data_IF_745340610565
#
_entry.id   IF_745340610565
#
_cell.length_a   1.000
_cell.length_b   1.000
_cell.length_c   1.000
_cell.angle_alpha   90.00
_cell.angle_beta   90.00
_cell.angle_gamma   90.00
#
_symmetry.space_group_name_H-M   'P 1'
#
loop_
_entity.id
_entity.type
_entity.pdbx_description
1 polymer ?
#
# COMPACT_ATOMS: atom_id res chain seq x y z
N UNK A 1 3.15 8.54 3.27
CA UNK A 1 3.78 7.55 4.46
C UNK A 1 4.33 8.05 5.88
N UNK A 2 3.53 9.07 6.31
CA UNK A 2 3.52 9.88 7.46
C UNK A 2 2.71 8.88 9.14
N UNK A 3 2.56 7.84 9.41
CA UNK A 3 1.70 7.41 10.39
C UNK A 3 2.10 5.77 10.59
N UNK A 4 3.02 5.61 10.62
CA UNK A 4 3.71 4.40 11.01
C UNK A 4 4.91 4.15 12.02
N UNK A 5 5.96 5.70 11.93
CA UNK A 5 7.06 5.73 12.48
C UNK A 5 6.71 6.35 13.51
N UNK A 6 5.94 6.75 14.05
CA UNK A 6 5.40 7.05 15.38
C UNK A 6 5.29 6.40 16.72
N UNK A 7 4.64 5.17 16.67
CA UNK A 7 4.40 4.13 17.07
C UNK A 7 5.10 3.32 18.29
N UNK A 8 6.59 3.30 17.76
CA UNK A 8 7.81 3.08 18.26
C UNK A 8 7.65 1.27 17.32
N UNK A 9 7.81 0.97 15.75
CA UNK A 9 7.67 0.50 15.37
C UNK A 9 9.01 -0.17 14.42
N UNK A 10 9.61 -1.93 14.97
CA UNK A 10 11.11 -1.19 14.06
C UNK A 10 11.31 -2.43 13.01
N UNK A 11 11.39 -2.47 12.01
CA UNK A 11 11.67 -3.16 10.80
C UNK A 11 12.14 -4.36 11.34
N UNK A 12 12.32 -5.68 11.31
CA UNK A 12 13.05 -7.09 11.83
C UNK A 12 12.71 -8.52 11.34
N UNK A 13 13.08 -9.24 11.42
CA UNK A 13 12.82 -10.37 10.84
C UNK A 13 11.48 -11.09 10.17
N UNK A 14 10.71 -10.84 11.39
CA UNK A 14 9.51 -11.49 11.13
C UNK A 14 8.40 -11.02 12.30
N UNK A 15 7.02 -11.02 11.71
CA UNK A 15 5.76 -9.43 12.14
C UNK A 15 5.82 -10.25 13.78
N UNK A 16 6.38 -9.41 14.50
CA UNK A 16 5.86 -9.63 16.02
C UNK A 16 5.39 -7.72 16.60
N UNK A 17 4.29 -8.40 16.44
CA UNK A 17 3.19 -7.44 17.55
C UNK A 17 3.57 -7.13 18.57
N UNK A 18 4.08 -8.05 19.94
CA UNK A 18 4.16 -7.55 21.37
C UNK A 18 5.20 -6.55 21.11
N UNK A 19 6.16 -6.98 20.74
CA UNK A 19 7.42 -5.91 20.13
C UNK A 19 7.88 -4.89 19.10
N UNK A 20 6.79 -4.93 18.56
CA UNK A 20 6.06 -4.22 17.15
C UNK A 20 7.01 -3.67 16.40
N UNK A 21 7.66 -5.46 16.14
CA UNK A 21 8.49 -5.58 14.67
C UNK A 21 7.68 -6.17 13.76
N UNK A 22 7.64 -5.35 12.71
CA UNK A 22 7.26 -5.85 11.43
C UNK A 22 8.54 -5.50 10.11
N UNK A 23 8.87 -6.91 9.32
CA UNK A 23 9.69 -6.85 8.19
C UNK A 23 8.88 -5.95 7.00
N UNK A 24 8.06 -5.74 6.86
CA UNK A 24 7.40 -4.25 6.02
C UNK A 24 7.78 -3.18 6.47
N UNK A 25 8.47 -2.47 7.17
CA UNK A 25 8.73 -1.05 7.77
C UNK A 25 10.16 -0.77 7.09
N UNK A 26 10.18 -1.14 5.60
CA UNK A 26 11.29 -0.80 4.70
C UNK A 26 10.76 0.32 3.53
N UNK A 27 11.73 0.73 3.33
CA UNK A 27 11.24 1.56 1.90
C UNK A 27 10.80 0.57 0.90
N UNK A 28 9.61 1.19 0.37
CA UNK A 28 9.21 0.32 -0.76
C UNK A 28 9.88 -0.39 -1.52
N UNK A 29 11.12 0.18 -1.95
CA UNK A 29 11.96 -0.09 -3.08
C UNK A 29 12.48 -1.46 -2.37
N UNK A 30 12.54 -1.31 -0.58
CA UNK A 30 13.41 -2.56 -0.12
C UNK A 30 12.29 -3.81 0.25
N UNK A 31 10.86 -3.78 -0.13
CA UNK A 31 9.52 -4.66 -0.15
C UNK A 31 10.41 -6.02 -0.63
N UNK A 32 10.34 -7.20 -0.39
CA UNK A 32 9.99 -8.02 -1.35
C UNK A 32 8.86 -8.10 -2.56
N UNK A 33 9.44 -8.57 -3.68
CA UNK A 33 8.53 -8.43 -4.58
C UNK A 33 6.95 -9.30 -4.25
N UNK A 34 7.13 -10.57 -3.50
CA UNK A 34 6.04 -11.32 -3.17
C UNK A 34 4.99 -10.15 -2.25
N UNK A 35 5.65 -9.31 -1.38
CA UNK A 35 4.59 -8.45 -0.62
C UNK A 35 4.29 -7.33 -1.72
N UNK A 36 5.04 -7.11 -2.20
CA UNK A 36 4.83 -5.63 -3.55
C UNK A 36 3.48 -6.35 -4.68
N UNK A 37 3.57 -7.57 -4.49
CA UNK A 37 2.81 -8.41 -5.81
C UNK A 37 0.80 -8.12 -4.79
N UNK A 38 1.18 -8.31 -3.91
CA UNK A 38 0.23 -8.51 -2.85
C UNK A 38 -0.28 -7.50 -2.77
N UNK A 39 0.04 -6.40 -2.67
CA UNK A 39 -0.35 -4.61 -2.72
C UNK A 39 -0.91 -4.08 -3.71
N UNK A 40 -0.28 -5.05 -4.84
CA UNK A 40 -0.74 -4.45 -6.65
C UNK A 40 -1.85 -5.13 -6.69
N UNK A 41 -2.17 -6.78 -5.99
CA UNK A 41 -3.06 -7.09 -6.72
C UNK A 41 -4.38 -7.02 -5.69
N UNK A 42 -4.62 -6.50 -5.02
CA UNK A 42 -5.26 -5.66 -3.62
C UNK A 42 -5.71 -3.98 -4.44
N UNK A 43 -4.94 -3.69 -4.94
CA UNK A 43 -5.17 -2.39 -5.46
C UNK A 43 -5.54 -2.83 -7.15
N UNK A 44 -5.33 -3.93 -7.63
CA UNK A 44 -5.97 -4.44 -8.63
C UNK A 44 -7.37 -4.87 -8.79
N UNK A 45 -8.18 -5.01 -7.41
CA UNK A 45 -9.15 -5.67 -6.90
C UNK A 45 -10.22 -4.13 -7.04
N UNK A 46 -9.60 -3.26 -6.13
CA UNK A 46 -10.27 -1.81 -6.08
C UNK A 46 -11.14 -1.36 -7.34
N UNK A 47 -10.96 -1.57 -8.76
CA UNK A 47 -11.81 -0.89 -10.06
C UNK A 47 -13.01 -2.13 -10.10
N UNK A 48 -12.73 -3.48 -9.72
CA UNK A 48 -14.20 -4.24 -9.54
C UNK A 48 -15.21 -4.35 -8.29
N UNK A 49 -14.53 -4.20 -7.16
CA UNK A 49 -15.14 -3.67 -6.40
C UNK A 49 -16.01 -2.01 -5.91
N UNK A 50 -15.31 -1.28 -6.90
CA UNK A 50 -15.94 -0.11 -7.35
C UNK A 50 -17.40 -0.53 -8.05
N UNK A 51 -16.79 -0.89 -9.23
CA UNK A 51 -18.01 -1.18 -10.17
C UNK A 51 -18.96 -1.78 -10.01
N UNK A 52 -18.93 -2.78 -9.06
CA UNK A 52 -20.19 -3.87 -8.34
C UNK A 52 -20.84 -3.07 -7.28
N UNK A 53 -19.99 -2.00 -6.68
CA UNK A 53 -20.59 -0.88 -6.15
C UNK A 53 -21.57 0.21 -7.21
N UNK A 54 -21.37 0.37 -8.42
CA UNK A 54 -21.81 1.35 -9.29
C UNK A 54 -21.35 2.54 -9.41
N UNK A 55 -19.69 2.88 -9.02
CA UNK A 55 -19.05 3.63 -9.14
C UNK A 55 -18.31 3.13 -10.37
N UNK A 56 -17.23 4.62 -10.65
CA UNK A 56 -16.20 4.33 -11.83
C UNK A 56 -14.84 5.13 -11.26
N UNK A 57 -13.73 4.50 -11.75
CA UNK A 57 -12.33 4.99 -11.77
C UNK A 57 -12.32 6.03 -12.82
N UNK A 58 -12.10 7.50 -12.82
CA UNK A 58 -11.61 8.36 -13.96
C UNK A 58 -10.50 9.21 -14.27
N UNK A 59 -9.66 8.82 -14.69
CA UNK A 59 -8.21 9.72 -14.77
C UNK A 59 -8.63 11.44 -15.32
N UNK A 60 -8.74 11.95 -14.03
CA UNK A 60 -8.55 13.54 -14.17
C UNK A 60 -7.83 13.84 -15.47
N UNK A 61 -8.01 14.47 -16.53
CA UNK A 61 -6.84 14.54 -16.92
C UNK A 61 -6.18 15.86 -16.61
N UNK A 62 -5.52 16.21 -16.26
CA UNK A 62 -4.59 17.50 -15.73
C UNK A 62 -4.63 18.67 -16.55
N UNK A 63 -5.79 19.91 -16.26
CA UNK A 63 -5.49 20.79 -17.32
C UNK A 63 -4.49 21.74 -17.86
N UNK A 64 -3.44 21.10 -18.97
CA UNK A 64 -2.57 21.77 -19.44
C UNK A 64 -3.15 21.27 -20.67
N UNK A 65 -3.83 22.28 -21.29
CA UNK A 65 -4.36 23.22 -22.47
C UNK A 65 -3.62 24.36 -22.54
N UNK A 66 -2.49 25.03 -23.47
CA UNK A 66 -2.18 26.07 -23.42
C UNK A 66 -0.11 25.85 -22.39
#
# INVERSE_FOLDING_TARGET
MENKLQTGWRPGSKRNDEVKMNPALVPWEELPEEQKDKDRDLVRGIPDILARAGYAIVRLRDGTTS
#
